data_IF_109980985458
#
_entry.id   IF_109980985458
#
_cell.length_a   1.000
_cell.length_b   1.000
_cell.length_c   1.000
_cell.angle_alpha   90.00
_cell.angle_beta   90.00
_cell.angle_gamma   90.00
#
_symmetry.space_group_name_H-M   'P 1'
#
loop_
_entity.id
_entity.type
_entity.pdbx_description
1 polymer ?
#
# COMPACT_ATOMS: atom_id res chain seq x y z
N UNK A 1 -10.52 -18.37 3.23
CA UNK A 1 -9.65 -17.34 3.65
C UNK A 1 -8.36 -17.35 3.25
N UNK A 2 -7.80 -16.14 2.80
CA UNK A 2 -6.82 -16.12 2.85
C UNK A 2 -5.85 -15.29 3.62
N UNK A 3 -5.09 -16.49 4.27
CA UNK A 3 -4.06 -16.47 5.60
C UNK A 3 -2.67 -15.93 5.07
N UNK A 4 -2.20 -15.77 6.12
CA UNK A 4 -0.86 -15.00 6.04
C UNK A 4 0.57 -15.79 5.83
N UNK A 5 0.57 -17.05 6.06
CA UNK A 5 1.06 -17.80 6.65
C UNK A 5 2.84 -17.79 5.63
N UNK A 6 2.21 -17.65 4.11
CA UNK A 6 3.47 -17.01 3.30
C UNK A 6 4.36 -16.00 3.59
N UNK A 7 3.67 -14.47 4.04
CA UNK A 7 4.07 -13.54 4.20
C UNK A 7 5.01 -13.73 5.44
N UNK A 8 4.64 -14.54 6.53
CA UNK A 8 5.25 -15.02 7.70
C UNK A 8 6.46 -15.70 7.65
N UNK A 9 6.47 -16.58 6.80
CA UNK A 9 7.83 -17.41 6.21
C UNK A 9 8.81 -16.66 5.52
N UNK A 10 7.96 -15.84 4.58
CA UNK A 10 9.05 -15.63 4.21
C UNK A 10 9.83 -14.45 4.92
N UNK A 11 9.21 -13.71 6.08
CA UNK A 11 10.10 -12.82 6.64
C UNK A 11 10.90 -13.73 7.83
N UNK A 12 10.50 -15.16 7.77
CA UNK A 12 11.55 -16.09 8.42
C UNK A 12 12.86 -16.29 8.05
N UNK A 13 12.63 -16.10 6.67
CA UNK A 13 13.52 -16.52 5.25
C UNK A 13 13.80 -18.05 5.44
N UNK A 14 12.19 -18.71 5.17
CA UNK A 14 12.60 -20.08 4.95
C UNK A 14 11.83 -20.02 3.54
N UNK A 15 12.23 -21.51 3.19
CA UNK A 15 11.81 -21.89 1.71
C UNK A 15 10.23 -22.33 2.41
N UNK A 16 9.46 -23.23 1.31
CA UNK A 16 8.08 -24.00 1.72
C UNK A 16 8.75 -25.68 2.34
N UNK A 17 9.97 -26.00 1.77
CA UNK A 17 10.63 -27.20 2.15
C UNK A 17 11.12 -27.51 3.62
N UNK A 18 11.98 -26.15 3.96
CA UNK A 18 12.74 -26.15 5.30
C UNK A 18 11.52 -25.66 6.26
N UNK A 19 10.22 -25.30 6.03
CA UNK A 19 9.06 -24.67 6.98
C UNK A 19 8.30 -26.39 6.97
N UNK A 20 8.33 -27.28 6.57
CA UNK A 20 7.40 -28.26 5.77
C UNK A 20 8.15 -29.44 6.72
N UNK A 21 9.12 -29.21 7.03
CA UNK A 21 10.08 -30.18 7.76
C UNK A 21 10.29 -29.99 9.14
N UNK A 22 10.48 -28.59 8.93
CA UNK A 22 10.25 -28.20 10.58
C UNK A 22 8.77 -28.34 11.32
N UNK A 23 7.95 -28.32 10.76
CA UNK A 23 6.68 -28.70 10.82
C UNK A 23 6.34 -30.18 11.08
N UNK A 24 7.15 -30.97 10.63
CA UNK A 24 7.07 -32.64 9.99
C UNK A 24 5.85 -33.04 9.11
N UNK A 25 5.89 -32.03 8.03
CA UNK A 25 4.94 -32.67 7.05
C UNK A 25 5.68 -32.89 5.60
N UNK A 26 5.01 -33.17 4.51
CA UNK A 26 5.93 -33.10 3.29
C UNK A 26 5.50 -31.19 2.69
N UNK A 27 6.50 -31.20 1.88
CA UNK A 27 5.95 -29.56 1.29
C UNK A 27 4.94 -29.73 0.18
N UNK A 28 4.65 -30.66 -0.87
CA UNK A 28 2.64 -30.31 -1.02
C UNK A 28 2.03 -30.47 -0.28
N UNK A 29 2.04 -30.66 0.95
CA UNK A 29 0.94 -31.06 2.08
C UNK A 29 0.95 -29.39 2.32
N UNK A 30 2.49 -28.92 2.70
CA UNK A 30 2.26 -27.44 3.06
C UNK A 30 2.05 -26.48 2.16
N UNK A 31 2.48 -26.63 1.16
CA UNK A 31 1.92 -26.04 -0.02
C UNK A 31 0.34 -25.80 -0.08
N UNK A 32 -0.32 -26.91 -0.42
CA UNK A 32 -1.62 -26.30 -0.18
C UNK A 32 -2.25 -26.07 1.16
N UNK A 33 -2.24 -25.89 1.94
CA UNK A 33 -2.31 -25.06 3.01
C UNK A 33 -1.47 -23.52 2.31
N UNK A 34 -0.29 -23.35 2.19
CA UNK A 34 -0.09 -21.79 1.53
C UNK A 34 -1.19 -21.39 0.72
N UNK A 35 -1.52 -21.95 -0.22
CA UNK A 35 -2.43 -21.57 -1.36
C UNK A 35 -4.15 -21.73 -1.21
N UNK A 36 -4.36 -21.90 -0.17
CA UNK A 36 -5.65 -21.86 0.82
C UNK A 36 -6.53 -23.56 0.19
N UNK A 37 -5.80 -24.25 -0.52
CA UNK A 37 -6.07 -25.90 -1.40
C UNK A 37 -6.70 -26.85 -0.23
N UNK A 38 -5.99 -26.60 0.94
CA UNK A 38 -6.50 -27.00 2.20
C UNK A 38 -6.42 -26.49 3.41
N UNK A 39 -7.25 -26.77 4.35
CA UNK A 39 -7.11 -26.39 5.76
C UNK A 39 -6.18 -26.33 6.67
N UNK A 40 -5.18 -25.47 7.65
CA UNK A 40 -4.27 -25.97 8.48
C UNK A 40 -4.58 -26.83 9.65
N UNK A 41 -4.08 -28.14 9.94
CA UNK A 41 -4.71 -28.98 11.12
C UNK A 41 -4.69 -28.01 12.32
N UNK A 42 -5.01 -28.30 13.44
CA UNK A 42 -4.87 -26.86 14.89
C UNK A 42 -3.71 -27.03 15.22
N UNK A 43 -3.18 -28.65 15.08
CA UNK A 43 -2.08 -29.26 15.93
C UNK A 43 -0.91 -28.99 15.00
N UNK A 44 -0.94 -28.45 13.84
CA UNK A 44 0.19 -28.18 13.29
C UNK A 44 0.29 -26.41 12.76
N UNK A 45 -0.97 -25.33 13.01
CA UNK A 45 -1.15 -24.68 13.23
C UNK A 45 -0.41 -23.77 14.60
N UNK A 46 -0.40 -24.81 15.47
CA UNK A 46 -0.09 -24.10 17.23
C UNK A 46 1.85 -24.10 16.68
N UNK A 47 2.13 -25.17 15.79
CA UNK A 47 3.95 -25.57 15.47
C UNK A 47 4.39 -24.15 14.43
N UNK A 48 3.19 -23.97 13.52
CA UNK A 48 4.07 -23.09 13.17
C UNK A 48 3.67 -21.53 13.46
N UNK A 49 2.72 -21.81 14.34
CA UNK A 49 3.08 -20.32 14.96
C UNK A 49 4.31 -20.17 16.02
N UNK A 50 4.68 -21.18 16.81
CA UNK A 50 5.69 -21.02 17.64
C UNK A 50 7.34 -20.97 16.64
N UNK A 51 7.16 -21.49 15.76
CA UNK A 51 8.63 -21.74 14.74
C UNK A 51 8.72 -20.97 14.00
N UNK A 52 7.49 -19.04 13.32
CA UNK A 52 7.41 -18.82 13.09
C UNK A 52 7.58 -16.67 14.10
N UNK A 53 7.72 -17.66 15.14
CA UNK A 53 7.52 -16.76 16.44
C UNK A 53 6.14 -15.40 16.68
N UNK A 54 5.38 -16.46 15.80
CA UNK A 54 3.73 -15.38 15.98
C UNK A 54 2.69 -16.21 16.40
N UNK A 55 1.32 -15.52 16.83
CA UNK A 55 0.20 -16.42 17.21
C UNK A 55 -0.22 -17.31 15.80
N UNK A 56 -1.41 -18.01 16.20
CA UNK A 56 -1.90 -18.65 15.15
C UNK A 56 -3.09 -17.93 14.40
N UNK A 57 -3.55 -16.79 15.36
CA UNK A 57 -4.60 -15.81 14.61
C UNK A 57 -3.95 -15.02 13.54
N UNK A 58 -2.81 -13.99 13.69
CA UNK A 58 -1.55 -13.50 12.95
C UNK A 58 -1.31 -14.75 11.89
N UNK A 59 -1.27 -15.90 11.59
CA UNK A 59 -1.13 -16.76 10.73
C UNK A 59 -2.39 -17.03 9.54
N UNK A 60 -3.15 -16.64 10.78
CA UNK A 60 -4.93 -16.83 9.79
C UNK A 60 -5.12 -15.68 9.23
N UNK A 61 -4.11 -14.81 9.56
CA UNK A 61 -4.89 -12.85 9.23
C UNK A 61 -5.71 -12.16 9.86
N UNK A 62 -6.05 -13.13 11.07
CA UNK A 62 -6.80 -12.47 12.14
C UNK A 62 -5.99 -11.74 13.05
N UNK A 63 -5.93 -10.06 13.38
CA UNK A 63 -5.57 -9.51 14.01
C UNK A 63 -6.61 -8.26 14.61
N UNK A 64 -6.72 -7.29 15.63
CA UNK A 64 -7.16 -6.73 16.04
C UNK A 64 -6.55 -5.44 14.72
N UNK A 65 -7.48 -4.07 14.47
CA UNK A 65 -7.28 -3.09 13.03
C UNK A 65 -5.77 -2.23 13.59
N UNK A 66 -4.87 -2.31 12.70
CA UNK A 66 -3.50 -1.45 13.07
C UNK A 66 -3.94 -0.09 13.05
N UNK A 67 -3.70 0.39 14.22
CA UNK A 67 -4.48 1.86 14.14
C UNK A 67 -2.49 3.02 14.07
N UNK A 68 -2.94 4.11 13.43
CA UNK A 68 -2.30 4.83 13.12
C UNK A 68 -2.07 6.01 14.71
N UNK A 69 -0.89 6.27 15.27
CA UNK A 69 -0.78 6.43 17.01
C UNK A 69 -0.82 8.12 16.36
N UNK A 70 -1.89 8.71 17.35
CA UNK A 70 -1.94 10.75 17.37
C UNK A 70 -0.68 10.91 18.48
N UNK A 71 0.33 11.43 18.29
CA UNK A 71 0.80 12.11 19.33
C UNK A 71 1.40 10.72 20.36
N UNK A 72 1.32 9.49 20.04
CA UNK A 72 1.60 8.29 21.19
C UNK A 72 2.87 7.60 20.23
N UNK A 73 3.73 8.24 20.67
CA UNK A 73 5.25 7.26 20.58
C UNK A 73 5.01 5.96 21.24
N UNK A 74 3.75 5.55 21.76
CA UNK A 74 4.07 3.99 22.56
C UNK A 74 3.61 3.24 21.41
N UNK A 75 3.12 3.42 20.19
CA UNK A 75 2.88 2.73 19.01
C UNK A 75 3.94 2.18 18.00
N UNK A 76 5.09 2.84 18.28
CA UNK A 76 6.35 2.69 17.15
C UNK A 76 6.48 3.95 16.14
N UNK A 77 8.07 3.91 15.58
CA UNK A 77 7.64 5.19 15.11
C UNK A 77 7.22 4.72 13.27
N UNK A 78 6.68 3.66 12.89
CA UNK A 78 6.22 3.09 11.84
C UNK A 78 4.52 3.39 11.58
N UNK A 79 4.38 3.63 13.14
CA UNK A 79 2.31 3.87 13.15
C UNK A 79 2.64 5.73 13.97
N UNK A 80 2.96 6.06 14.52
CA UNK A 80 3.15 7.11 15.16
C UNK A 80 3.30 8.09 13.96
N UNK A 81 1.81 8.51 13.67
CA UNK A 81 1.22 10.06 12.77
C UNK A 81 2.78 11.14 13.58
N UNK A 82 3.74 11.41 11.99
CA UNK A 82 4.31 12.57 12.12
C UNK A 82 3.20 13.81 11.57
N UNK A 83 2.74 13.73 10.44
CA UNK A 83 1.94 15.04 10.01
C UNK A 83 1.74 14.61 8.84
N UNK A 84 2.51 15.71 7.76
CA UNK A 84 2.64 15.73 6.23
C UNK A 84 3.65 16.31 6.15
N UNK A 85 3.98 15.80 4.71
CA UNK A 85 5.09 15.96 3.56
C UNK A 85 4.63 16.41 2.41
N UNK A 86 4.95 17.95 2.10
CA UNK A 86 4.66 18.72 0.99
C UNK A 86 5.87 18.27 0.02
N UNK A 87 5.63 17.97 -1.30
CA UNK A 87 6.63 17.82 -2.47
C UNK A 87 6.03 18.73 -3.38
N UNK A 88 7.16 19.72 -3.82
CA UNK A 88 6.78 20.46 -5.01
C UNK A 88 8.26 20.46 -5.99
N UNK A 89 7.44 20.57 -7.26
CA UNK A 89 8.31 20.34 -8.63
C UNK A 89 8.67 21.82 -9.48
N UNK A 90 9.98 21.05 -9.39
CA UNK A 90 10.46 22.04 -10.37
C UNK A 90 9.98 22.35 -11.52
N UNK A 91 9.14 21.04 -12.36
CA UNK A 91 8.57 21.45 -13.71
C UNK A 91 6.89 22.14 -13.55
N UNK A 92 6.28 21.48 -13.97
CA UNK A 92 4.57 22.36 -14.22
C UNK A 92 3.61 21.23 -13.71
N UNK A 93 4.38 20.48 -12.59
CA UNK A 93 3.64 18.97 -11.72
C UNK A 93 3.10 19.70 -10.70
N UNK A 94 1.67 19.06 -10.33
CA UNK A 94 1.13 19.03 -9.75
C UNK A 94 1.49 18.83 -8.14
N UNK A 95 1.91 19.86 -7.05
CA UNK A 95 2.61 19.19 -5.74
C UNK A 95 1.77 17.96 -5.31
N UNK A 96 2.41 17.31 -4.09
CA UNK A 96 2.11 15.60 -3.48
C UNK A 96 1.87 16.03 -1.98
N UNK A 97 0.57 15.90 -1.51
CA UNK A 97 0.46 16.02 0.03
C UNK A 97 0.83 14.03 0.64
N UNK A 98 1.68 14.21 1.24
CA UNK A 98 1.29 12.68 2.06
C UNK A 98 1.24 12.78 3.54
N UNK A 99 0.41 12.47 4.03
CA UNK A 99 0.57 12.10 5.48
C UNK A 99 1.35 10.82 5.88
N UNK A 100 2.41 10.94 6.99
CA UNK A 100 3.51 10.34 6.82
C UNK A 100 3.28 9.88 8.32
N UNK A 101 4.20 9.31 9.13
CA UNK A 101 5.17 8.45 10.15
C UNK A 101 6.35 9.27 10.49
N UNK A 102 6.43 8.72 11.94
CA UNK A 102 7.81 9.42 12.57
C UNK A 102 8.90 8.74 11.23
N UNK A 103 8.45 7.34 11.50
CA UNK A 103 9.69 6.54 10.39
C UNK A 103 9.87 6.45 9.04
N UNK A 104 9.00 7.47 8.51
CA UNK A 104 8.81 7.82 7.39
C UNK A 104 9.33 9.22 6.81
N UNK A 105 9.00 9.91 7.76
CA UNK A 105 9.72 10.97 7.92
C UNK A 105 11.21 11.01 7.96
N UNK A 106 11.46 10.24 9.05
CA UNK A 106 13.21 9.94 9.50
C UNK A 106 13.55 9.50 8.08
N UNK A 107 13.50 8.37 7.52
CA UNK A 107 13.73 7.52 6.39
C UNK A 107 13.71 8.90 4.83
N UNK A 108 12.72 9.67 4.94
CA UNK A 108 12.69 10.95 3.89
C UNK A 108 13.85 11.40 4.32
N UNK A 109 14.07 12.02 5.00
CA UNK A 109 14.89 13.59 5.40
C UNK A 109 16.56 13.15 5.52
N UNK A 110 16.59 10.93 5.81
CA UNK A 110 18.24 11.24 5.89
C UNK A 110 18.36 11.04 3.92
N UNK A 111 17.27 10.43 3.33
CA UNK A 111 17.08 9.99 2.08
C UNK A 111 17.56 11.56 1.39
N UNK A 112 16.71 12.60 1.21
CA UNK A 112 17.04 13.58 0.74
C UNK A 112 18.51 14.49 1.18
N UNK A 113 19.06 13.72 2.14
CA UNK A 113 20.12 14.41 2.38
C UNK A 113 21.74 13.35 2.02
N UNK A 114 21.54 12.51 1.16
CA UNK A 114 22.39 11.39 0.59
C UNK A 114 22.29 11.71 -0.92
N UNK A 115 20.95 12.47 -1.25
CA UNK A 115 20.76 12.93 -2.82
C UNK A 115 20.54 11.64 -3.69
N UNK A 116 19.74 10.40 -3.39
CA UNK A 116 20.00 9.38 -4.88
C UNK A 116 19.20 9.62 -5.77
N UNK A 117 19.01 9.13 -6.71
CA UNK A 117 18.33 9.56 -8.30
C UNK A 117 16.94 9.11 -7.54
N UNK A 118 16.62 8.62 -7.09
CA UNK A 118 14.99 8.89 -6.24
C UNK A 118 14.85 8.15 -5.15
N UNK A 119 13.78 8.96 -4.35
CA UNK A 119 13.83 8.91 -2.56
C UNK A 119 12.43 7.87 -2.80
N UNK A 120 12.04 7.67 -1.60
CA UNK A 120 10.73 7.33 -1.44
C UNK A 120 10.14 6.89 -0.14
N UNK A 121 8.53 7.28 -0.45
CA UNK A 121 8.23 7.47 0.78
C UNK A 121 6.60 6.81 0.87
N UNK A 122 6.81 6.13 2.04
CA UNK A 122 5.36 5.11 2.78
C UNK A 122 4.19 6.24 3.39
N UNK A 123 3.05 5.95 2.53
CA UNK A 123 2.05 7.20 3.49
C UNK A 123 1.18 6.46 4.30
N UNK A 124 0.17 7.36 5.23
CA UNK A 124 -0.97 5.99 6.56
C UNK A 124 -2.00 5.67 5.43
N UNK A 125 -2.09 6.38 4.05
CA UNK A 125 -2.75 5.85 3.11
C UNK A 125 -2.84 5.00 2.00
N UNK A 126 -1.90 4.22 2.36
CA UNK A 126 -1.19 3.31 1.43
C UNK A 126 -0.94 3.36 -0.15
N UNK A 127 0.05 4.60 0.09
CA UNK A 127 0.84 4.79 -1.04
C UNK A 127 2.39 4.48 -0.59
N UNK A 128 3.14 3.94 -1.25
CA UNK A 128 4.65 4.20 -1.69
C UNK A 128 5.04 4.66 -3.06
N UNK A 129 5.73 6.23 -2.83
CA UNK A 129 5.45 7.14 -3.60
C UNK A 129 6.77 6.94 -3.79
N UNK A 130 7.42 6.93 -5.01
CA UNK A 130 8.78 6.59 -5.78
C UNK A 130 9.14 8.33 -6.46
N UNK A 131 9.74 9.08 -5.97
CA UNK A 131 10.20 10.67 -6.40
C UNK A 131 11.24 10.79 -7.22
N UNK A 132 11.40 11.07 -7.86
CA UNK A 132 12.95 11.60 -9.14
C UNK A 132 13.55 12.49 -7.93
N UNK A 133 14.50 12.73 -7.56
CA UNK A 133 15.12 13.76 -6.55
C UNK A 133 15.54 14.95 -7.18
N UNK A 134 15.79 14.83 -8.38
CA UNK A 134 16.08 15.84 -9.63
C UNK A 134 14.94 17.00 -10.22
N UNK A 135 13.61 16.08 -9.93
CA UNK A 135 12.26 16.92 -10.04
C UNK A 135 12.18 17.85 -9.19
N UNK A 136 12.28 17.36 -7.76
CA UNK A 136 12.32 18.26 -6.47
C UNK A 136 12.35 19.84 -6.69
N UNK A 137 11.77 20.76 -6.36
CA UNK A 137 12.04 21.93 -6.24
C UNK A 137 12.32 22.52 -4.32
N UNK A 138 10.70 21.86 -4.00
CA UNK A 138 10.99 21.58 -2.36
C UNK A 138 10.56 20.97 -1.85
N UNK A 139 10.18 20.73 -0.04
CA UNK A 139 9.81 19.50 0.37
C UNK A 139 9.89 20.46 1.69
N UNK A 140 8.51 20.60 2.41
CA UNK A 140 7.86 21.25 3.23
C UNK A 140 7.70 19.84 3.96
N UNK A 141 8.35 19.33 5.55
CA UNK A 141 7.48 18.94 6.48
C UNK A 141 6.57 19.36 7.53
N UNK A 142 5.14 18.77 7.92
CA UNK A 142 4.60 20.10 8.94
C UNK A 142 4.11 19.21 9.37
N UNK A 143 4.71 18.61 10.70
CA UNK A 143 4.02 18.08 12.18
C UNK A 143 2.77 18.38 12.08
N UNK A 144 1.98 17.23 12.78
CA UNK A 144 0.42 16.81 13.58
C UNK A 144 0.43 18.41 14.69
N UNK A 145 1.33 18.99 14.77
CA UNK A 145 1.21 20.48 16.12
C UNK A 145 0.98 21.60 14.79
N UNK A 146 0.95 21.30 13.79
CA UNK A 146 0.87 22.72 13.24
C UNK A 146 -0.24 22.65 11.94
N UNK A 147 -1.24 23.61 12.07
CA UNK A 147 -2.33 23.51 11.12
C UNK A 147 -2.44 23.77 9.57
N UNK A 148 -0.90 24.20 9.20
CA UNK A 148 -0.85 23.88 7.83
C UNK A 148 0.13 23.26 7.07
N UNK A 149 0.25 23.32 6.17
CA UNK A 149 0.85 21.46 5.78
C UNK A 149 2.03 22.08 4.27
N UNK A 150 2.38 23.31 4.11
CA UNK A 150 2.84 23.74 3.38
C UNK A 150 2.42 25.36 2.69
N UNK A 151 3.16 25.53 1.62
CA UNK A 151 2.46 27.12 0.88
C UNK A 151 1.58 27.08 -0.10
N UNK A 152 0.99 26.01 0.06
CA UNK A 152 -0.31 25.80 -1.21
C UNK A 152 -1.47 24.78 0.16
N UNK A 153 -1.10 24.91 1.24
CA UNK A 153 -2.08 24.34 2.19
C UNK A 153 -3.60 24.14 1.43
N UNK A 154 -3.94 25.43 0.99
CA UNK A 154 -5.43 25.98 0.50
C UNK A 154 -5.45 24.76 -0.78
N UNK A 155 -4.83 24.65 -1.57
CA UNK A 155 -4.71 23.65 -3.17
C UNK A 155 -4.19 22.42 -3.15
N UNK A 156 -3.78 21.47 -1.93
CA UNK A 156 -3.45 20.16 -2.67
C UNK A 156 -4.54 19.30 -2.62
N UNK A 157 -4.94 19.22 -4.13
CA UNK A 157 -6.26 18.12 -4.89
C UNK A 157 -6.00 16.72 -4.73
N UNK A 158 -4.64 16.14 -4.02
CA UNK A 158 -5.17 14.88 -4.05
C UNK A 158 -4.23 14.24 -2.44
N UNK A 159 -4.74 15.10 -1.46
CA UNK A 159 -4.30 14.68 -0.12
C UNK A 159 -5.74 13.63 0.34
N UNK A 160 -5.33 12.78 0.86
CA UNK A 160 -6.24 11.62 1.83
C UNK A 160 -6.14 11.81 3.08
N UNK A 161 -7.47 12.32 3.33
CA UNK A 161 -8.23 11.97 5.38
C UNK A 161 -8.03 11.01 5.67
N UNK A 162 -7.29 10.08 5.47
CA UNK A 162 -7.70 8.52 5.47
C UNK A 162 -6.27 8.03 6.16
N UNK A 163 -5.88 8.14 7.41
CA UNK A 163 -4.95 7.21 8.26
C UNK A 163 -5.04 5.82 8.54
N UNK A 164 -4.84 4.99 7.57
CA UNK A 164 -5.62 3.33 7.39
C UNK A 164 -3.91 2.59 7.22
N UNK A 165 -2.69 2.51 8.37
CA UNK A 165 -2.17 2.00 8.38
C UNK A 165 -2.36 0.15 7.77
N UNK A 166 -3.11 -0.37 8.23
CA UNK A 166 -3.46 -1.64 8.29
C UNK A 166 -3.51 -2.08 6.65
N UNK A 167 -2.49 -2.85 6.39
CA UNK A 167 -2.44 -3.25 4.68
C UNK A 167 -3.62 -4.33 4.44
N UNK A 168 -4.37 -5.21 5.52
CA UNK A 168 -5.46 -5.72 5.51
C UNK A 168 -6.49 -5.23 5.42
N UNK A 169 -7.04 -4.19 6.04
CA UNK A 169 -7.84 -2.89 5.51
C UNK A 169 -7.85 -2.88 4.26
N UNK A 170 -6.37 -2.54 3.44
CA UNK A 170 -6.34 -2.40 2.25
C UNK A 170 -6.90 -3.29 1.04
N UNK A 171 -6.40 -4.73 1.96
CA UNK A 171 -7.45 -5.45 1.08
C UNK A 171 -8.90 -5.47 0.57
N UNK A 172 -9.15 -5.59 2.22
CA UNK A 172 -10.86 -5.53 1.85
C UNK A 172 -11.12 -4.19 0.75
N UNK A 173 -10.73 -3.01 0.81
CA UNK A 173 -10.81 -1.52 0.06
C UNK A 173 -10.43 -2.34 -1.20
N UNK A 174 -9.56 -3.09 -1.36
CA UNK A 174 -9.64 -3.88 -3.11
C UNK A 174 -10.32 -5.02 -3.65
N UNK A 175 -10.89 -5.50 -2.61
CA UNK A 175 -12.34 -6.33 -3.00
C UNK A 175 -13.37 -5.38 -3.16
N UNK A 176 -13.70 -4.65 -2.16
CA UNK A 176 -14.97 -4.17 -2.36
C UNK A 176 -14.88 -2.97 -3.87
N UNK A 177 -13.79 -2.87 -4.42
CA UNK A 177 -13.71 -1.91 -5.75
C UNK A 177 -13.89 -2.95 -6.39
N UNK A 178 -13.97 -4.19 -6.60
CA UNK A 178 -14.65 -4.72 -7.80
C UNK A 178 -15.35 -5.45 -7.91
N UNK A 179 -16.38 -5.19 -6.57
CA UNK A 179 -17.26 -6.58 -6.09
C UNK A 179 -16.89 -7.29 -5.51
N UNK A 180 -15.60 -8.05 -5.44
CA UNK A 180 -14.95 -9.13 -4.79
C UNK A 180 -15.34 -9.87 -3.88
N UNK A 181 -14.52 -10.98 -3.53
CA UNK A 181 -15.69 -11.85 -2.53
C UNK A 181 -14.77 -11.36 -1.32
N UNK A 182 -15.74 -11.11 -0.21
CA UNK A 182 -15.23 -10.39 1.01
C UNK A 182 -15.03 -11.92 2.16
N UNK A 183 -15.59 -12.72 1.78
CA UNK A 183 -15.87 -14.15 2.80
C UNK A 183 -14.24 -14.16 3.45
N UNK A 184 -13.03 -14.24 2.51
CA UNK A 184 -12.07 -14.44 3.34
C UNK A 184 -11.66 -13.33 4.94
N UNK A 185 -12.56 -12.41 5.20
CA UNK A 185 -12.37 -11.53 6.10
C UNK A 185 -13.85 -11.56 6.98
N UNK A 186 -13.20 -11.28 8.45
CA UNK A 186 -14.51 -11.07 9.09
C UNK A 186 -15.21 -9.49 8.94
N UNK A 187 -16.84 -10.66 9.22
CA UNK A 187 -17.79 -9.44 8.95
C UNK A 187 -17.65 -7.84 9.70
N UNK A 188 -17.17 -8.18 10.70
CA UNK A 188 -16.85 -6.97 11.94
C UNK A 188 -15.43 -6.58 11.05
N UNK A 189 -14.45 -6.57 10.39
CA UNK A 189 -13.32 -5.83 9.88
C UNK A 189 -13.90 -5.10 8.60
N UNK A 190 -14.80 -6.01 7.81
CA UNK A 190 -15.71 -5.85 6.25
C UNK A 190 -16.24 -4.23 6.32
N UNK A 191 -17.69 -4.83 7.97
CA UNK A 191 -18.30 -3.47 8.45
C UNK A 191 -17.47 -2.49 8.75
N UNK A 192 -16.48 -2.44 9.50
CA UNK A 192 -15.59 -1.48 10.13
C UNK A 192 -14.92 -0.61 8.95
N UNK A 193 -14.03 -1.29 7.78
CA UNK A 193 -13.55 -0.88 6.80
C UNK A 193 -14.64 -0.38 5.81
N UNK A 194 -15.45 -0.67 5.45
CA UNK A 194 -16.59 -0.36 4.47
C UNK A 194 -17.43 0.90 4.99
N UNK A 195 -17.74 1.69 6.53
CA UNK A 195 -17.87 2.15 6.79
C UNK A 195 -16.85 3.70 7.07
N UNK A 196 -15.54 3.11 6.82
CA UNK A 196 -14.64 3.99 6.41
C UNK A 196 -14.74 4.96 5.68
N UNK A 197 -14.64 4.06 4.46
CA UNK A 197 -14.27 4.21 2.86
C UNK A 197 -15.57 4.66 1.53
N UNK A 198 -16.61 4.32 2.40
CA UNK A 198 -18.24 4.69 1.62
C UNK A 198 -19.28 4.44 2.86
N UNK A 199 -20.48 5.55 2.33
CA UNK A 199 -21.36 5.81 3.03
C UNK A 199 -22.67 5.01 2.16
N UNK A 200 -23.53 4.05 2.66
CA UNK A 200 -24.39 3.36 2.31
C UNK A 200 -25.82 4.40 2.14
N UNK A 201 -26.33 3.93 1.11
CA UNK A 201 -27.66 4.30 1.13
C UNK A 201 -28.51 4.32 2.43
N UNK A 202 -28.56 3.37 3.41
CA UNK A 202 -29.36 3.09 4.98
C UNK A 202 -28.94 4.64 5.58
N UNK A 203 -26.72 4.53 5.59
CA UNK A 203 -26.47 5.72 6.54
C UNK A 203 -27.28 7.28 5.62
N UNK A 204 -27.31 7.18 4.60
CA UNK A 204 -27.89 8.24 3.91
C UNK A 204 -29.15 8.84 4.48
N UNK A 205 -30.11 7.68 4.01
CA UNK A 205 -31.59 7.87 4.91
C UNK A 205 -31.45 8.28 6.52
N UNK A 206 -30.15 7.79 7.46
CA UNK A 206 -30.40 7.99 8.75
C UNK A 206 -29.62 9.58 8.62
N UNK A 207 -28.62 9.98 7.79
CA UNK A 207 -28.18 11.28 8.28
C UNK A 207 -29.35 12.43 7.40
N UNK A 208 -30.25 12.26 6.66
CA UNK A 208 -31.30 12.58 5.99
C UNK A 208 -32.79 12.86 7.59
N UNK A 209 -33.02 11.71 8.00
CA UNK A 209 -33.97 11.66 9.14
C UNK A 209 -32.98 12.05 10.68
N UNK A 210 -31.42 12.68 10.30
CA UNK A 210 -31.44 13.14 11.55
C UNK A 210 -31.00 15.03 11.35
N UNK A 211 -31.15 15.24 10.07
CA UNK A 211 -31.35 16.53 9.50
C UNK A 211 -29.02 16.94 9.39
N UNK A 212 -28.49 15.80 9.56
CA UNK A 212 -27.58 15.93 9.14
C UNK A 212 -27.11 16.41 7.65
N UNK A 213 -28.27 16.17 6.66
CA UNK A 213 -27.92 16.16 4.99
C UNK A 213 -29.56 16.57 5.30
N UNK A 214 -29.61 17.68 4.55
CA UNK A 214 -30.93 18.11 3.89
C UNK A 214 -31.56 17.99 2.47
N UNK A 215 -32.80 17.14 2.07
CA UNK A 215 -33.16 16.32 1.56
C UNK A 215 -32.79 16.98 -0.57
N UNK A 216 -32.85 17.69 -0.32
CA UNK A 216 -32.21 18.98 -1.53
C UNK A 216 -30.55 19.06 -1.72
N UNK A 217 -29.82 18.76 -0.25
CA UNK A 217 -28.88 18.62 -1.00
C UNK A 217 -28.20 16.75 -0.80
N UNK A 218 -28.98 15.85 -0.99
CA UNK A 218 -28.68 14.65 -0.82
C UNK A 218 -27.97 14.16 -1.81
N UNK A 219 -28.46 14.63 -3.43
CA UNK A 219 -27.76 13.85 -4.50
C UNK A 219 -26.66 14.69 -4.60
N UNK A 220 -25.99 15.97 -4.39
CA UNK A 220 -24.87 16.64 -4.16
C UNK A 220 -23.83 15.78 -3.48
N UNK A 221 -24.47 15.69 -2.56
CA UNK A 221 -23.74 14.86 -1.04
C UNK A 221 -23.33 13.73 -1.63
N UNK A 222 -24.37 12.93 -1.79
CA UNK A 222 -23.99 11.39 -2.60
C UNK A 222 -23.08 11.34 -3.91
N UNK A 223 -23.24 12.29 -4.91
CA UNK A 223 -22.19 12.42 -5.98
C UNK A 223 -20.85 13.09 -5.00
N UNK A 224 -20.28 13.80 -4.57
CA UNK A 224 -18.82 14.03 -3.69
C UNK A 224 -18.56 12.72 -2.93
N UNK A 225 -19.65 12.35 -1.96
CA UNK A 225 -18.82 11.04 -1.29
C UNK A 225 -18.52 10.03 -2.12
N UNK A 226 -19.18 9.85 -3.12
CA UNK A 226 -18.83 8.65 -4.79
C UNK A 226 -17.75 9.17 -5.42
N UNK A 227 -17.07 10.10 -5.18
CA UNK A 227 -15.62 10.42 -5.97
C UNK A 227 -14.79 10.53 -5.08
N UNK A 228 -14.90 10.59 -3.54
CA UNK A 228 -14.25 10.38 -2.04
C UNK A 228 -13.89 9.01 -2.03
N UNK A 229 -14.46 7.89 -2.49
CA UNK A 229 -14.62 6.57 -2.53
C UNK A 229 -14.13 6.33 -3.88
N UNK A 230 -14.24 6.22 -4.77
CA UNK A 230 -13.64 6.32 -5.87
C UNK A 230 -12.31 6.29 -6.00
N UNK A 231 -12.07 7.51 -5.77
CA UNK A 231 -10.61 7.94 -5.12
C UNK A 231 -9.57 6.92 -3.85
N UNK A 232 -10.55 7.38 -3.20
CA UNK A 232 -10.07 5.84 -1.93
C UNK A 232 -9.80 4.20 -2.80
N UNK A 233 -10.70 3.64 -3.44
CA UNK A 233 -10.38 2.56 -5.04
C UNK A 233 -9.99 2.84 -5.71
N UNK A 234 -9.03 4.05 -6.03
CA UNK A 234 -8.20 4.09 -7.07
C UNK A 234 -6.94 3.68 -6.27
N UNK A 235 -6.30 4.25 -5.39
CA UNK A 235 -5.23 3.86 -3.95
C UNK A 235 -5.26 2.82 -3.94
N UNK A 236 -6.36 1.69 -4.27
CA UNK A 236 -6.07 0.43 -3.60
C UNK A 236 -5.55 -0.43 -4.95
N UNK A 237 -6.13 -0.04 -5.89
CA UNK A 237 -6.13 -0.97 -7.35
C UNK A 237 -4.91 -0.22 -8.80
N UNK A 238 -4.80 0.93 -8.31
CA UNK A 238 -4.04 1.55 -9.73
C UNK A 238 -2.77 2.17 -9.16
N UNK A 239 -1.51 2.14 -10.26
CA UNK A 239 -0.85 3.46 -10.35
C UNK A 239 -0.76 4.18 -10.72
N UNK A 240 -0.54 5.07 -9.92
CA UNK A 240 -0.30 6.76 -10.85
C UNK A 240 0.63 7.57 -10.52
N UNK A 241 1.04 7.96 -11.90
CA UNK A 241 2.24 9.02 -12.48
C UNK A 241 2.17 9.83 -13.20
N UNK A 242 3.12 10.78 -12.00
CA UNK A 242 3.27 12.32 -12.89
C UNK A 242 4.34 12.77 -13.70
N UNK A 243 4.40 13.10 -15.04
CA UNK A 243 5.42 13.39 -15.85
C UNK A 243 5.87 15.19 -15.64
N UNK A 244 7.15 15.65 -15.22
CA UNK A 244 7.70 16.90 -15.33
C UNK A 244 6.99 18.00 -16.26
N UNK A 245 5.88 17.81 -16.92
CA UNK A 245 5.18 18.21 -17.60
C UNK A 245 3.99 18.59 -17.17
N UNK A 246 3.55 18.23 -16.19
CA UNK A 246 2.29 18.19 -15.34
C UNK A 246 1.49 16.88 -15.56
N UNK A 247 1.68 16.56 -16.65
CA UNK A 247 0.48 15.58 -16.90
C UNK A 247 0.42 14.43 -16.41
N UNK A 248 -0.58 13.51 -16.09
CA UNK A 248 -1.28 12.62 -15.20
C UNK A 248 -1.22 11.26 -15.85
N UNK A 249 -1.17 10.42 -15.29
CA UNK A 249 -1.43 8.95 -15.68
C UNK A 249 -2.03 7.99 -14.95
N UNK A 250 -2.58 7.15 -14.96
CA UNK A 250 -3.25 5.98 -14.13
C UNK A 250 -3.39 4.58 -15.29
N UNK A 251 -2.64 3.63 -14.38
CA UNK A 251 -2.81 2.17 -14.57
C UNK A 251 -3.18 1.36 -13.82
N UNK A 252 -3.71 0.43 -14.21
CA UNK A 252 -4.25 -0.83 -13.14
C UNK A 252 -2.98 -1.95 -14.26
N UNK A 253 -2.18 -2.92 -12.94
CA UNK A 253 -1.45 -3.81 -13.71
C UNK A 253 -2.00 -5.04 -12.68
N UNK A 254 -2.42 -5.73 -13.18
CA UNK A 254 -3.14 -6.81 -12.57
C UNK A 254 -2.95 -7.84 -11.34
N UNK A 255 -1.34 -8.29 -11.93
CA UNK A 255 -0.66 -9.34 -11.34
C UNK A 255 0.42 -8.63 -10.32
N UNK A 256 0.38 -8.72 -9.10
CA UNK A 256 1.32 -7.98 -8.22
C UNK A 256 2.69 -8.41 -8.20
N UNK A 257 3.18 -9.67 -8.59
CA UNK A 257 4.45 -9.40 -8.92
C UNK A 257 4.77 -8.82 -10.06
N UNK A 258 4.31 -8.50 -11.01
CA UNK A 258 4.21 -7.72 -12.22
C UNK A 258 4.75 -6.15 -12.01
N UNK A 259 3.32 -6.15 -11.04
CA UNK A 259 3.69 -4.45 -10.28
C UNK A 259 5.11 -4.33 -9.65
N UNK A 260 5.54 -5.85 -8.70
CA UNK A 260 6.83 -5.26 -7.88
C UNK A 260 7.81 -5.44 -8.73
N UNK A 261 8.46 -6.60 -10.14
CA UNK A 261 9.53 -6.18 -10.80
C UNK A 261 9.46 -5.19 -11.76
N UNK A 262 8.00 -4.31 -12.03
CA UNK A 262 8.40 -3.10 -12.29
C UNK A 262 8.67 -2.15 -11.78
N UNK A 263 8.88 -2.10 -10.60
CA UNK A 263 9.38 -0.67 -9.86
C UNK A 263 10.58 -1.39 -8.62
N UNK A 264 10.69 -2.35 -8.43
CA UNK A 264 11.71 -2.85 -7.20
C UNK A 264 12.79 -1.80 -7.29
N UNK A 265 13.41 -2.30 -8.48
CA UNK A 265 14.74 -1.29 -8.79
C UNK A 265 14.81 0.07 -8.36
N UNK A 266 13.50 1.09 -8.86
CA UNK A 266 13.42 2.46 -8.12
C UNK A 266 13.54 2.54 -6.78
N UNK A 267 13.06 1.07 -5.75
CA UNK A 267 12.90 1.31 -4.79
C UNK A 267 14.12 0.85 -3.41
N UNK A 268 14.56 0.10 -3.98
CA UNK A 268 15.41 -1.08 -3.73
C UNK A 268 17.13 -0.87 -4.10
N UNK A 269 17.17 -0.48 -4.85
CA UNK A 269 18.66 0.39 -5.41
C UNK A 269 18.57 1.62 -5.94
N UNK A 270 17.74 2.37 -5.19
CA UNK A 270 17.74 3.63 -5.51
C UNK A 270 18.77 4.85 -5.74
N UNK A 271 19.87 4.30 -4.55
CA UNK A 271 21.17 4.96 -4.47
C UNK A 271 21.79 4.55 -5.51
N UNK A 272 21.72 3.23 -6.02
CA UNK A 272 22.86 2.68 -7.62
C UNK A 272 21.81 2.29 -8.54
N UNK A 273 21.24 3.28 -8.64
CA UNK A 273 20.18 3.40 -10.13
C UNK A 273 21.16 3.93 -11.04
N UNK A 274 21.88 3.21 -11.75
CA UNK A 274 23.42 4.42 -12.84
C UNK A 274 22.51 4.13 -14.08
N UNK A 275 22.95 5.51 -14.72
CA UNK A 275 21.97 6.16 -16.28
C UNK A 275 22.41 5.14 -17.15
N UNK A 276 23.32 3.78 -16.89
CA UNK A 276 23.48 3.22 -18.16
C UNK A 276 22.34 1.86 -17.70
N UNK A 277 21.38 1.95 -16.83
CA UNK A 277 20.51 1.04 -16.39
C UNK A 277 19.13 1.45 -17.46
N UNK A 278 17.98 0.30 -17.72
CA UNK A 278 16.97 0.96 -18.92
C UNK A 278 16.33 2.37 -18.22
N UNK A 279 16.74 3.46 -18.80
CA UNK A 279 15.97 5.01 -19.01
C UNK A 279 14.15 4.40 -19.18
N UNK A 280 13.97 3.33 -19.26
CA UNK A 280 12.64 2.91 -19.50
C UNK A 280 12.18 1.98 -18.83
N UNK A 281 11.10 2.62 -17.84
CA UNK A 281 9.99 1.98 -16.86
C UNK A 281 9.40 1.20 -17.85
N UNK A 282 9.19 0.08 -17.66
CA UNK A 282 8.30 -1.20 -18.66
C UNK A 282 6.91 -0.90 -17.72
N UNK A 283 5.62 -1.19 -18.37
CA UNK A 283 4.44 -1.25 -17.26
C UNK A 283 3.68 -2.26 -17.93
N UNK A 284 3.40 -3.42 -17.19
CA UNK A 284 2.27 -4.18 -18.43
C UNK A 284 0.88 -3.81 -17.98
N UNK A 285 0.09 -2.92 -18.41
CA UNK A 285 -1.25 -2.44 -17.83
C UNK A 285 -1.80 -3.95 -18.38
N UNK A 286 -2.25 -4.65 -19.36
CA UNK A 286 -3.20 -5.54 -19.71
C UNK A 286 -1.58 -6.59 -20.13
N UNK A 287 -0.76 -6.90 -19.34
CA UNK A 287 -0.05 -8.28 -19.87
C UNK A 287 0.63 -7.95 -20.90
N UNK A 288 0.22 -8.25 -21.82
CA UNK A 288 1.20 -8.73 -23.32
C UNK A 288 0.71 -7.30 -24.70
N UNK A 289 -1.05 -7.33 -24.31
CA UNK A 289 -2.06 -6.85 -24.54
C UNK A 289 -2.08 -5.45 -25.26
N UNK A 290 -1.35 -4.81 -23.85
CA UNK A 290 -1.35 -3.25 -23.46
C UNK A 290 0.06 -3.22 -22.86
N UNK A 291 1.40 -2.28 -23.21
CA UNK A 291 2.36 -2.50 -22.32
C UNK A 291 2.82 -0.75 -22.45
N UNK A 292 3.18 0.22 -21.29
CA UNK A 292 3.68 1.09 -21.39
C UNK A 292 5.01 1.03 -21.00
N UNK A 293 5.80 1.90 -21.65
CA UNK A 293 7.28 2.74 -21.14
C UNK A 293 7.25 4.07 -20.77
N UNK A 294 8.00 4.36 -19.39
CA UNK A 294 8.30 5.53 -19.00
C UNK A 294 9.50 5.93 -18.92
N UNK A 295 10.04 7.08 -19.26
CA UNK A 295 11.25 7.36 -19.32
C UNK A 295 11.07 8.19 -17.89
N UNK A 296 12.03 7.49 -17.07
CA UNK A 296 12.35 7.74 -15.49
C UNK A 296 13.31 9.01 -15.31
N UNK A 297 13.77 9.81 -16.54
CA UNK A 297 14.24 10.53 -16.78
C UNK A 297 12.93 11.87 -16.70
N UNK A 298 11.98 11.63 -17.19
CA UNK A 298 10.49 12.59 -17.78
C UNK A 298 9.58 12.45 -16.10
N UNK A 299 9.64 11.62 -14.92
CA UNK A 299 9.08 11.55 -14.52
C UNK A 299 8.89 12.60 -12.93
N UNK A 300 8.09 13.21 -12.42
CA UNK A 300 8.04 13.75 -10.98
C UNK A 300 7.76 12.45 -9.80
N UNK A 301 7.10 11.92 -10.27
CA UNK A 301 6.74 10.92 -9.09
C UNK A 301 5.66 9.22 -9.90
N UNK A 302 6.06 8.51 -8.94
CA UNK A 302 4.72 7.68 -9.57
C UNK A 302 4.59 6.75 -7.87
N UNK A 303 3.36 6.45 -7.76
CA UNK A 303 2.74 6.19 -6.71
C UNK A 303 2.05 4.78 -6.89
N UNK A 304 2.56 4.15 -5.98
CA UNK A 304 2.19 2.54 -6.42
C UNK A 304 0.99 2.09 -5.04
N UNK A 305 0.31 1.24 -4.91
CA UNK A 305 -0.47 0.74 -3.89
C UNK A 305 -0.03 -0.40 -3.00
N UNK A 306 0.59 0.19 -2.04
CA UNK A 306 1.33 -0.23 -0.87
C UNK A 306 1.23 -1.69 -0.65
N UNK A 307 0.49 -1.90 -0.18
CA UNK A 307 -0.33 -3.51 0.11
C UNK A 307 -0.34 -4.59 -1.48
N UNK A 308 -0.50 -3.79 -2.46
CA UNK A 308 0.07 -4.90 -3.69
C UNK A 308 1.30 -4.60 -4.25
N UNK A 309 2.21 -4.12 -3.70
CA UNK A 309 3.72 -3.99 -4.22
C UNK A 309 4.05 -5.32 -3.23
N UNK A 310 3.96 -4.72 -1.91
CA UNK A 310 4.36 -5.90 -0.48
C UNK A 310 3.80 -6.89 -1.07
N UNK A 311 2.61 -7.27 -0.97
CA UNK A 311 2.28 -8.70 -1.88
C UNK A 311 2.96 -9.24 -3.17
N UNK A 312 3.51 -8.45 -4.56
CA UNK A 312 4.15 -8.55 -4.76
C UNK A 312 5.50 -9.53 -4.95
N UNK A 313 5.91 -8.42 -3.82
CA UNK A 313 7.62 -8.54 -3.45
C UNK A 313 7.46 -9.97 -2.03
N UNK A 314 6.57 -10.65 -1.64
CA UNK A 314 6.15 -11.24 -0.85
C UNK A 314 6.25 -12.59 -1.58
N UNK A 315 5.89 -12.59 -3.14
CA UNK A 315 5.56 -13.40 -3.98
C UNK A 315 6.84 -13.38 -4.55
N UNK A 316 7.64 -12.54 -5.25
CA UNK A 316 9.34 -12.99 -5.58
C UNK A 316 9.85 -13.70 -4.76
N UNK A 317 10.24 -12.81 -3.19
CA UNK A 317 11.10 -13.40 -2.82
C UNK A 317 10.59 -15.02 -2.15
N UNK A 318 9.51 -15.66 -2.48
CA UNK A 318 8.91 -16.68 -1.72
C UNK A 318 9.48 -17.32 -2.82
N UNK A 319 9.49 -17.19 -4.37
CA UNK A 319 10.07 -18.21 -5.29
C UNK A 319 11.52 -17.91 -4.94
N UNK A 320 12.31 -16.91 -4.86
CA UNK A 320 13.59 -17.28 -5.10
C UNK A 320 14.24 -18.07 -3.66
N UNK A 321 14.05 -17.94 -2.20
CA UNK A 321 14.18 -18.82 -1.45
C UNK A 321 13.74 -20.17 -1.54
N UNK A 322 12.51 -20.75 -2.35
CA UNK A 322 12.18 -21.80 -3.00
C UNK A 322 13.31 -22.33 -3.79
N UNK A 323 13.32 -21.86 -4.90
CA UNK A 323 14.50 -21.93 -5.70
C UNK A 323 15.94 -22.34 -5.42
N UNK A 324 16.43 -21.32 -4.37
CA UNK A 324 17.65 -21.59 -3.54
C UNK A 324 17.55 -23.03 -2.70
N UNK A 325 16.96 -23.68 -2.62
CA UNK A 325 16.80 -24.73 -1.91
C UNK A 325 17.19 -26.15 -3.09
N UNK A 326 16.58 -26.12 -4.41
CA UNK A 326 16.41 -26.98 -5.39
C UNK A 326 18.27 -26.73 -6.50
N UNK A 327 18.78 -26.00 -5.92
CA UNK A 327 20.27 -26.43 -6.03
C UNK A 327 21.59 -26.58 -5.24
#
# INVERSE_FOLDING_TARGET
MAHKLKQFRVKAMLSQAKLAKAVGVSQPNYQRWESGAAPIPKDKLAKLAKILKTNPDALLGRHPPVLAGFYDKSVGEDLNYYGEVAVHFAGSGAPLLLSITDGAFSRLHRALQQQPSFVTVESLSNQTVVIRANSIADVYFSSEAYDDFGPEHDSYVDHASLQMPDARDWEIVEELSFDGDLSAFSAEDVKRVSKAVMITDLQYKTLVAEGKIKPDELESEVQKNAIETEKIFERATHIKYQLSNGKQRTAHISDDKELFDSFYELIDFSENFDDARSKLIRIPIEGWHRIAFINSAAIDYIILPTHRFERGRTETDASMLDESDNT
#
